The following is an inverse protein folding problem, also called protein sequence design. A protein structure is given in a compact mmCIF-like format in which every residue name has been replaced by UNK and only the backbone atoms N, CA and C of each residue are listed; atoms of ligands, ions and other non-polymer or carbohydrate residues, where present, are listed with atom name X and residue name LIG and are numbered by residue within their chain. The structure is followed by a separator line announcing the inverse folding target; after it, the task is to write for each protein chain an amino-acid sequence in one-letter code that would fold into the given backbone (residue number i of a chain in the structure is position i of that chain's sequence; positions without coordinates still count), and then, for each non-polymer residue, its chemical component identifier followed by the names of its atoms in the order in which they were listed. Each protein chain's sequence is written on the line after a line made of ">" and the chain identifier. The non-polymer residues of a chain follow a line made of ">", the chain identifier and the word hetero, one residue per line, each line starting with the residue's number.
data_IF_794599148772
#
_entry.id   IF_794599148772
#
_cell.length_a   1.000
_cell.length_b   1.000
_cell.length_c   1.000
_cell.angle_alpha   90.00
_cell.angle_beta   90.00
_cell.angle_gamma   90.00
#
_symmetry.space_group_name_H-M   'P 1'
#
loop_
_entity.id
_entity.type
_entity.pdbx_description
1 polymer ?
#
# COMPACT_ATOMS: atom_id res chain seq x y z
N UNK A 1 -6.28 -26.01 14.75
CA UNK A 1 -5.55 -24.97 14.08
C UNK A 1 -4.94 -25.85 13.30
N UNK A 2 -4.27 -25.32 11.81
CA UNK A 2 -3.58 -25.91 10.82
C UNK A 2 -1.78 -25.64 11.36
N UNK A 3 -1.27 -26.56 11.05
CA UNK A 3 0.29 -26.63 10.86
C UNK A 3 0.53 -25.58 10.60
N UNK A 4 0.16 -25.04 9.41
CA UNK A 4 0.50 -23.63 9.03
C UNK A 4 0.21 -22.41 9.69
N UNK A 5 -0.97 -21.99 9.95
CA UNK A 5 -1.45 -21.48 11.07
C UNK A 5 -0.49 -21.23 12.06
N UNK A 6 -0.29 -22.57 12.89
CA UNK A 6 1.07 -22.38 13.78
C UNK A 6 2.23 -21.85 13.57
N UNK A 7 2.44 -22.03 12.04
CA UNK A 7 4.03 -21.73 11.61
C UNK A 7 4.45 -20.28 11.28
N UNK A 8 2.67 -19.98 10.61
CA UNK A 8 2.90 -18.52 10.37
C UNK A 8 2.71 -17.79 11.61
N UNK A 9 1.97 -18.16 12.36
CA UNK A 9 1.97 -17.69 13.92
C UNK A 9 3.20 -17.51 14.47
N UNK A 10 4.22 -18.94 14.34
CA UNK A 10 5.30 -18.99 14.86
C UNK A 10 6.72 -18.28 14.39
N UNK A 11 6.15 -17.64 13.09
CA UNK A 11 7.34 -16.97 12.30
C UNK A 11 6.61 -15.18 12.75
N UNK A 12 5.48 -15.39 13.10
CA UNK A 12 4.47 -13.85 13.60
C UNK A 12 5.22 -13.95 15.28
N UNK A 13 4.98 -14.91 15.99
CA UNK A 13 5.55 -15.01 17.55
C UNK A 13 7.10 -14.67 17.54
N UNK A 14 7.77 -15.69 16.84
CA UNK A 14 9.45 -15.01 16.83
C UNK A 14 9.59 -13.59 15.96
N UNK A 15 9.08 -13.42 15.23
CA UNK A 15 9.64 -11.95 15.04
C UNK A 15 9.02 -10.83 15.98
N UNK A 16 7.38 -11.22 16.51
CA UNK A 16 6.99 -10.50 17.62
C UNK A 16 7.73 -10.38 19.04
N UNK A 17 8.52 -11.66 19.19
CA UNK A 17 9.35 -11.44 20.41
C UNK A 17 10.63 -10.66 19.99
N UNK A 18 11.36 -10.58 18.72
CA UNK A 18 12.30 -9.50 18.73
C UNK A 18 11.64 -8.03 18.33
N UNK A 19 10.85 -8.29 17.83
CA UNK A 19 10.27 -6.32 17.55
C UNK A 19 9.30 -5.82 19.18
N UNK A 20 10.00 -4.77 19.85
CA UNK A 20 8.74 -4.10 20.69
C UNK A 20 7.46 -4.68 20.20
N UNK A 21 6.75 -4.56 21.07
CA UNK A 21 5.54 -4.41 20.67
C UNK A 21 5.15 -3.02 20.62
N UNK A 22 4.35 -2.94 19.03
CA UNK A 22 3.88 -1.94 18.83
C UNK A 22 2.85 -1.26 19.87
N UNK A 23 3.87 0.28 20.21
CA UNK A 23 3.08 1.22 21.45
C UNK A 23 1.99 0.81 21.22
N UNK A 24 0.75 0.68 22.80
CA UNK A 24 0.00 0.98 22.83
C UNK A 24 -0.63 2.48 22.51
N UNK A 25 -2.02 2.40 21.60
CA UNK A 25 -2.10 4.08 21.26
C UNK A 25 -1.92 4.99 21.73
N UNK A 26 -0.99 5.33 22.05
CA UNK A 26 -0.74 7.12 22.63
C UNK A 26 -1.59 7.84 21.98
N UNK A 27 -2.42 8.78 22.40
CA UNK A 27 -2.94 9.77 21.61
C UNK A 27 -1.76 10.77 21.15
N UNK A 28 -1.42 11.06 20.24
CA UNK A 28 -0.36 12.00 19.92
C UNK A 28 -0.63 13.30 20.75
N UNK A 29 -1.48 13.67 20.24
CA UNK A 29 -1.49 14.46 21.64
C UNK A 29 -0.95 14.80 23.61
N UNK A 30 -1.00 13.41 23.47
CA UNK A 30 0.04 13.39 25.22
C UNK A 30 1.21 12.76 24.75
N UNK A 31 1.84 12.74 23.75
CA UNK A 31 2.92 12.15 23.50
C UNK A 31 4.14 13.30 23.12
N UNK A 32 4.83 13.06 24.24
CA UNK A 32 6.15 13.64 24.45
C UNK A 32 7.14 13.19 23.19
N UNK A 33 7.30 14.03 22.66
CA UNK A 33 8.70 13.55 21.83
C UNK A 33 10.16 13.85 22.10
N UNK A 34 10.68 12.69 22.51
CA UNK A 34 11.86 12.70 23.73
C UNK A 34 12.73 14.31 21.99
N UNK A 35 13.89 14.55 23.04
CA UNK A 35 14.71 15.90 22.56
C UNK A 35 15.98 15.08 21.45
N UNK A 36 15.95 13.82 21.68
CA UNK A 36 16.84 12.57 20.90
C UNK A 36 16.09 12.74 19.41
N UNK A 37 15.18 12.96 18.87
CA UNK A 37 14.34 13.29 18.09
C UNK A 37 14.35 14.11 17.12
N UNK A 38 14.52 15.42 17.26
CA UNK A 38 14.65 16.43 17.52
C UNK A 38 15.77 16.84 16.66
N UNK A 39 16.64 16.11 16.33
CA UNK A 39 18.01 16.33 15.87
C UNK A 39 17.95 15.12 14.89
N UNK A 40 19.18 14.81 13.49
CA UNK A 40 19.37 13.85 13.15
C UNK A 40 20.91 13.48 13.55
N UNK A 41 21.62 12.17 13.41
CA UNK A 41 23.20 11.74 13.43
C UNK A 41 24.05 12.86 13.44
N UNK A 42 24.04 13.85 12.52
CA UNK A 42 24.42 15.03 12.38
C UNK A 42 24.12 16.41 13.20
N UNK A 43 23.10 16.19 14.04
CA UNK A 43 22.82 17.30 14.90
C UNK A 43 22.18 18.21 14.15
N UNK A 44 21.73 18.22 12.97
CA UNK A 44 20.62 19.10 12.74
C UNK A 44 19.58 18.65 12.83
N UNK A 45 18.49 19.81 12.22
CA UNK A 45 17.09 19.59 12.77
C UNK A 45 16.76 18.41 11.82
N UNK A 46 15.71 17.71 12.43
CA UNK A 46 15.02 16.47 11.80
C UNK A 46 13.61 16.37 12.20
N UNK A 47 13.37 17.10 13.40
CA UNK A 47 11.51 17.60 13.28
C UNK A 47 11.36 18.62 12.82
N UNK A 48 10.75 18.37 11.62
CA UNK A 48 10.62 20.09 10.94
C UNK A 48 8.75 20.76 10.88
N UNK A 49 7.84 19.90 11.57
CA UNK A 49 6.72 20.13 11.97
C UNK A 49 6.05 19.56 13.06
N UNK A 50 5.27 20.01 14.19
CA UNK A 50 4.43 19.48 15.06
C UNK A 50 3.37 20.92 15.29
N UNK A 51 2.13 20.37 14.91
CA UNK A 51 0.78 21.51 14.75
C UNK A 51 0.74 21.92 16.16
N UNK A 52 1.25 20.93 16.60
CA UNK A 52 0.61 20.98 18.39
C UNK A 52 -1.62 21.35 18.91
N UNK A 53 -1.75 20.90 18.03
CA UNK A 53 -3.28 21.05 17.63
C UNK A 53 -4.15 20.10 17.85
N UNK A 54 -5.47 19.79 18.43
CA UNK A 54 -6.19 18.50 18.84
C UNK A 54 -6.19 17.75 17.65
N UNK A 55 -5.82 17.73 16.01
CA UNK A 55 -5.19 17.11 15.74
C UNK A 55 -4.16 16.50 14.99
N UNK A 56 -3.13 16.77 16.07
CA UNK A 56 -1.77 16.97 15.97
C UNK A 56 -1.25 16.24 15.03
N UNK A 57 -0.07 17.00 13.93
CA UNK A 57 0.65 16.61 12.64
C UNK A 57 2.37 16.69 13.29
N UNK A 58 2.57 15.48 13.18
CA UNK A 58 4.20 15.54 13.68
C UNK A 58 4.81 15.24 11.92
N UNK A 59 5.57 15.95 11.53
CA UNK A 59 6.31 15.76 10.26
C UNK A 59 7.91 16.05 10.78
N UNK A 60 9.18 14.92 10.23
CA UNK A 60 10.50 14.46 10.52
C UNK A 60 10.71 14.73 8.78
N UNK A 61 11.47 15.34 8.73
CA UNK A 61 12.78 15.47 7.78
C UNK A 61 14.09 15.85 7.96
N UNK A 62 14.96 15.81 6.97
CA UNK A 62 15.83 16.49 7.02
C UNK A 62 15.71 17.67 5.81
N UNK A 63 16.96 18.52 5.55
CA UNK A 63 17.55 19.13 4.19
C UNK A 63 17.79 18.63 3.44
N UNK A 64 18.31 17.23 3.57
CA UNK A 64 19.22 16.79 2.43
C UNK A 64 17.65 15.56 2.64
N UNK A 65 17.13 14.89 2.75
CA UNK A 65 16.06 14.46 3.25
C UNK A 65 14.76 14.87 1.61
N UNK A 66 14.56 15.99 2.02
CA UNK A 66 13.78 16.58 1.20
C UNK A 66 14.24 17.08 -0.62
N UNK A 67 15.82 16.79 -0.33
CA UNK A 67 16.61 16.81 -1.40
C UNK A 67 16.34 15.95 -2.40
N UNK A 68 16.47 14.87 -2.06
CA UNK A 68 16.03 13.10 -2.45
C UNK A 68 14.69 12.64 -2.22
N UNK A 69 13.64 14.14 -2.41
CA UNK A 69 11.99 13.36 -1.79
C UNK A 69 11.52 12.63 -3.30
N UNK A 70 10.91 11.15 -3.40
CA UNK A 70 10.93 10.59 -4.53
C UNK A 70 11.83 9.59 -4.90
N UNK A 71 13.16 9.44 -4.33
CA UNK A 71 14.04 8.49 -4.71
C UNK A 71 14.25 7.64 -3.38
N UNK A 72 14.12 8.35 -2.28
CA UNK A 72 14.45 7.09 -1.03
C UNK A 72 12.96 7.45 0.24
N UNK A 73 12.45 6.74 0.81
CA UNK A 73 11.93 7.22 2.12
C UNK A 73 12.66 8.36 3.36
N UNK A 74 12.01 9.63 3.09
CA UNK A 74 13.02 10.02 3.43
C UNK A 74 12.37 11.54 4.01
N UNK A 75 11.00 11.05 4.26
CA UNK A 75 9.97 12.13 4.93
C UNK A 75 9.21 11.54 6.12
N UNK A 76 9.23 11.07 7.17
CA UNK A 76 8.05 10.89 8.09
C UNK A 76 6.99 11.75 8.90
N UNK A 77 5.76 10.98 8.72
CA UNK A 77 4.59 11.98 9.68
C UNK A 77 3.70 11.10 10.43
N UNK A 78 3.44 11.13 11.55
CA UNK A 78 2.16 10.85 12.51
C UNK A 78 0.94 12.14 12.49
N UNK A 79 -0.19 11.17 11.98
CA UNK A 79 -1.23 12.02 11.91
C UNK A 79 -2.17 11.55 12.99
N UNK A 80 -3.06 12.29 13.53
CA UNK A 80 -4.47 11.40 14.59
C UNK A 80 -5.49 10.85 13.43
N UNK A 81 -5.12 11.77 12.07
CA UNK A 81 -6.66 11.62 11.55
C UNK A 81 -5.84 10.84 10.11
N UNK A 82 -6.63 10.37 9.14
CA UNK A 82 -6.60 9.95 7.46
C UNK A 82 -7.72 10.56 6.78
N UNK A 83 -7.89 12.11 6.42
CA UNK A 83 -9.11 12.55 6.35
C UNK A 83 -8.28 13.71 4.99
N UNK A 84 -8.66 14.44 4.56
CA UNK A 84 -8.55 15.25 3.48
C UNK A 84 -7.66 16.39 3.91
N UNK A 85 -8.30 17.12 5.05
CA UNK A 85 -7.81 18.14 5.35
C UNK A 85 -6.42 18.10 6.44
N UNK A 86 -6.15 16.49 6.52
CA UNK A 86 -4.88 16.60 7.15
C UNK A 86 -3.90 15.92 6.38
N UNK A 87 -4.72 15.21 5.48
CA UNK A 87 -3.55 15.63 4.51
C UNK A 87 -2.89 16.72 3.94
N UNK A 88 -3.88 17.79 3.77
CA UNK A 88 -3.56 19.42 2.83
C UNK A 88 -2.89 19.80 4.22
N UNK A 89 -2.97 19.63 5.08
CA UNK A 89 -2.36 20.45 6.27
C UNK A 89 -0.72 19.35 5.75
N UNK A 90 -0.94 18.17 5.95
CA UNK A 90 0.74 17.49 5.95
C UNK A 90 1.60 18.24 4.65
N UNK A 91 0.23 18.03 3.55
CA UNK A 91 1.28 18.88 2.54
C UNK A 91 2.12 19.90 2.05
N UNK A 92 1.08 20.64 3.41
CA UNK A 92 1.50 22.80 3.18
C UNK A 92 2.65 22.53 4.28
N UNK A 93 2.76 21.58 5.64
CA UNK A 93 3.97 21.26 6.15
C UNK A 93 5.24 21.17 5.98
N UNK A 94 5.33 20.42 5.01
CA UNK A 94 6.56 19.94 3.98
C UNK A 94 6.46 20.60 3.22
N UNK A 95 5.55 21.43 2.49
CA UNK A 95 6.24 22.67 1.23
C UNK A 95 6.87 23.40 2.05
N UNK A 96 6.50 24.02 3.01
CA UNK A 96 6.69 25.13 3.51
C UNK A 96 8.55 25.11 4.53
N UNK A 97 8.59 23.91 5.25
CA UNK A 97 9.71 23.13 5.57
C UNK A 97 10.61 23.49 3.86
N UNK A 98 10.09 23.10 2.61
CA UNK A 98 11.51 22.50 1.68
C UNK A 98 11.68 23.71 1.10
N UNK A 99 10.49 24.92 1.47
CA UNK A 99 10.75 26.13 0.94
C UNK A 99 11.70 26.91 1.87
N UNK A 100 11.60 27.11 3.17
CA UNK A 100 12.76 27.48 4.12
C UNK A 100 14.10 26.87 3.71
N UNK A 101 14.41 25.61 3.16
CA UNK A 101 15.55 25.27 2.68
C UNK A 101 15.82 25.70 1.51
N UNK A 102 15.42 26.19 1.01
CA UNK A 102 15.29 26.81 -0.44
C UNK A 102 15.11 25.08 -1.75
N UNK A 103 14.28 24.36 -1.37
CA UNK A 103 14.03 23.38 -1.93
C UNK A 103 12.55 23.54 -2.61
N UNK A 104 11.95 23.48 -3.66
CA UNK A 104 11.11 23.34 -4.47
C UNK A 104 10.19 21.60 -4.25
N UNK A 105 8.85 21.31 -4.10
CA UNK A 105 8.47 20.40 -4.22
C UNK A 105 7.45 20.30 -5.16
N UNK A 106 7.54 20.08 -6.17
CA UNK A 106 6.42 20.00 -7.51
C UNK A 106 6.56 18.44 -8.15
N UNK A 107 6.11 17.40 -7.61
CA UNK A 107 5.98 16.39 -8.52
C UNK A 107 5.26 16.31 -9.09
N UNK A 108 5.61 15.24 -10.53
CA UNK A 108 4.46 15.32 -11.53
C UNK A 108 4.43 14.11 -11.43
N UNK A 109 4.16 13.29 -10.62
CA UNK A 109 3.37 12.06 -9.96
C UNK A 109 3.67 11.74 -8.57
N UNK A 110 2.58 11.14 -8.29
CA UNK A 110 2.36 10.03 -6.80
C UNK A 110 1.84 8.94 -6.77
N UNK A 111 3.23 8.02 -6.33
CA UNK A 111 2.37 6.74 -6.19
C UNK A 111 1.56 6.45 -4.54
N UNK A 112 0.58 6.30 -4.53
CA UNK A 112 -0.20 6.44 -3.31
C UNK A 112 -0.98 4.68 -3.29
N UNK A 113 -1.47 4.70 -1.63
CA UNK A 113 -1.99 3.55 -1.52
C UNK A 113 -3.49 3.76 -1.96
N UNK A 114 -4.52 2.95 -2.01
CA UNK A 114 -5.77 3.08 -2.29
C UNK A 114 -6.46 4.17 -1.34
N UNK A 115 -5.97 4.90 -0.70
CA UNK A 115 -6.52 6.26 0.05
C UNK A 115 -7.27 7.31 -0.51
N UNK A 116 -8.24 7.29 -0.57
CA UNK A 116 -8.98 8.74 -1.02
C UNK A 116 -8.72 9.70 -0.51
N UNK A 117 -8.77 10.18 0.27
CA UNK A 117 -8.05 11.20 1.09
C UNK A 117 -6.92 11.76 0.33
N UNK A 118 -6.05 11.04 0.78
CA UNK A 118 -4.41 11.04 0.05
C UNK A 118 -4.54 11.31 -0.90
N UNK A 119 -5.08 10.74 -1.96
CA UNK A 119 -5.16 11.27 -3.37
C UNK A 119 -5.68 12.11 -3.64
N UNK A 120 -7.25 12.26 -2.90
CA UNK A 120 -7.87 13.80 -3.36
C UNK A 120 -7.15 15.22 -2.61
N UNK A 121 -6.27 15.24 -1.48
CA UNK A 121 -5.49 16.00 -0.82
C UNK A 121 -4.56 16.31 -1.81
N UNK A 122 -3.59 15.44 -2.68
CA UNK A 122 -2.71 15.20 -3.54
C UNK A 122 -2.57 15.75 -4.49
N UNK A 123 -4.39 15.94 -5.48
CA UNK A 123 -4.28 16.58 -6.81
C UNK A 123 -5.17 17.82 -6.08
N UNK A 124 -5.62 17.84 -5.44
CA UNK A 124 -5.79 19.29 -5.05
C UNK A 124 -4.78 20.43 -4.33
N UNK A 125 -3.80 20.12 -3.83
CA UNK A 125 -2.56 20.82 -3.18
C UNK A 125 -1.16 20.79 -4.65
N UNK A 126 -0.78 19.75 -5.36
CA UNK A 126 -0.06 19.82 -6.06
C UNK A 126 -0.86 19.81 -7.42
N UNK A 127 -0.69 21.08 -8.28
CA UNK A 127 -1.24 21.01 -9.82
C UNK A 127 -0.73 19.77 -10.53
N UNK A 128 -0.75 19.76 -11.84
CA UNK A 128 -0.69 18.49 -12.90
C UNK A 128 0.27 17.43 -12.10
N UNK A 129 -0.39 16.79 -10.78
CA UNK A 129 0.29 15.54 -10.24
C UNK A 129 -0.64 14.59 -10.90
N UNK A 130 0.30 13.41 -11.03
CA UNK A 130 -0.58 12.27 -11.79
C UNK A 130 -0.71 11.38 -10.82
N UNK A 131 -1.73 10.76 -10.59
CA UNK A 131 -2.21 9.93 -9.16
C UNK A 131 -1.71 8.23 -10.12
N UNK A 132 -1.28 7.84 -9.37
CA UNK A 132 -1.06 6.66 -9.39
C UNK A 132 -1.12 5.37 -8.66
N UNK A 133 -1.97 4.34 -8.44
CA UNK A 133 -2.66 3.39 -7.11
C UNK A 133 -1.11 2.52 -7.00
N UNK A 134 -1.07 2.19 -5.55
CA UNK A 134 0.26 1.16 -5.54
C UNK A 134 -0.40 -0.42 -6.34
N UNK A 135 0.92 -1.10 -6.74
CA UNK A 135 0.36 -2.55 -7.38
C UNK A 135 0.18 -3.40 -6.37
N UNK A 136 1.18 -3.17 -4.94
CA UNK A 136 1.01 -4.38 -3.92
C UNK A 136 -0.63 -4.07 -3.21
N UNK A 137 -0.53 -2.87 -3.04
CA UNK A 137 -1.95 -2.48 -2.10
C UNK A 137 -3.28 -3.09 -3.23
N UNK A 138 -3.23 -2.99 -4.51
CA UNK A 138 -3.98 -3.63 -5.53
C UNK A 138 -4.40 -5.11 -5.02
N UNK A 139 -3.15 -5.96 -5.33
CA UNK A 139 -2.88 -7.42 -5.06
C UNK A 139 -3.26 -7.61 -3.67
N UNK A 140 -2.96 -7.44 -2.49
CA UNK A 140 -3.34 -7.21 -1.52
C UNK A 140 -4.77 -7.16 -0.88
N UNK A 141 -5.91 -6.17 -1.59
CA UNK A 141 -7.08 -5.96 -1.62
C UNK A 141 -7.90 -6.65 -2.23
N UNK A 142 -7.23 -7.37 -3.60
CA UNK A 142 -7.95 -8.58 -4.14
C UNK A 142 -7.12 -9.86 -3.55
N UNK A 143 -6.56 -10.25 -2.78
CA UNK A 143 -6.42 -11.05 -1.59
C UNK A 143 -6.80 -11.04 -0.37
N UNK A 144 -7.17 -9.94 0.20
CA UNK A 144 -8.19 -10.12 1.09
C UNK A 144 -9.49 -10.28 0.87
N UNK A 145 -10.06 -9.87 -0.30
CA UNK A 145 -11.36 -10.34 -0.72
C UNK A 145 -11.49 -11.43 -1.02
N UNK A 146 -10.79 -12.62 -1.19
CA UNK A 146 -10.48 -13.74 -1.58
C UNK A 146 -10.79 -14.58 -0.27
N UNK A 147 -9.95 -14.39 0.38
CA UNK A 147 -9.93 -14.65 1.60
C UNK A 147 -11.39 -14.56 2.36
N UNK A 148 -11.84 -13.36 2.43
CA UNK A 148 -13.49 -13.83 2.61
C UNK A 148 -14.82 -13.76 2.10
N UNK A 149 -14.10 -14.77 0.63
CA UNK A 149 -15.16 -16.09 0.13
C UNK A 149 -15.13 -17.42 0.96
N UNK A 150 -14.62 -17.42 2.16
CA UNK A 150 -14.57 -18.50 3.11
C UNK A 150 -15.33 -19.49 3.56
N UNK A 151 -16.64 -19.23 3.20
CA UNK A 151 -18.02 -20.32 3.10
C UNK A 151 -18.21 -21.09 2.04
N UNK A 152 -17.54 -20.68 0.99
CA UNK A 152 -17.51 -21.81 -0.29
C UNK A 152 -16.19 -22.49 -0.82
N UNK A 153 -14.52 -22.14 -0.34
CA UNK A 153 -14.03 -22.71 -1.81
C UNK A 153 -12.61 -22.89 -0.64
N UNK A 154 -12.01 -24.22 -0.67
CA UNK A 154 -11.54 -25.18 -0.02
C UNK A 154 -10.02 -24.78 0.66
N UNK A 155 -10.37 -24.43 2.33
CA UNK A 155 -8.81 -23.92 2.68
C UNK A 155 -7.42 -24.23 2.16
N UNK A 156 -7.35 -25.49 1.43
CA UNK A 156 -6.15 -26.12 0.72
C UNK A 156 -5.72 -25.45 -0.22
N UNK A 157 -6.81 -24.43 -1.30
CA UNK A 157 -6.88 -23.77 -2.47
C UNK A 157 -6.05 -22.42 -1.79
N UNK A 158 -6.62 -21.76 -1.19
CA UNK A 158 -6.03 -20.17 -0.30
C UNK A 158 -4.41 -20.46 0.14
N UNK A 159 -4.09 -21.61 0.77
CA UNK A 159 -2.81 -22.30 1.36
C UNK A 159 -2.05 -22.08 -0.10
N UNK A 160 -1.90 -22.67 -1.20
CA UNK A 160 -2.11 -22.84 -2.43
C UNK A 160 -1.68 -21.58 -3.27
N UNK A 161 -2.57 -20.41 -3.39
CA UNK A 161 -2.48 -19.01 -3.81
C UNK A 161 -1.86 -18.80 -2.86
N UNK A 162 -2.00 -18.67 -1.46
CA UNK A 162 -0.72 -18.10 -0.36
C UNK A 162 0.89 -18.62 -0.96
N UNK A 163 1.04 -19.80 -1.01
CA UNK A 163 2.14 -20.01 -1.18
C UNK A 163 3.05 -19.27 -2.61
N UNK A 164 2.02 -19.10 -3.72
CA UNK A 164 2.63 -18.86 -4.83
C UNK A 164 3.00 -17.08 -4.81
N UNK A 165 2.46 -16.40 -3.81
CA UNK A 165 2.82 -14.79 -3.54
C UNK A 165 3.98 -14.94 -2.46
N UNK A 166 4.33 -16.05 -1.74
CA UNK A 166 5.33 -15.76 -0.60
C UNK A 166 6.97 -16.86 -1.11
N UNK A 167 6.81 -18.12 -1.64
CA UNK A 167 7.91 -18.73 -2.11
C UNK A 167 7.50 -19.41 -3.18
N UNK A 168 8.46 -19.43 -4.08
CA UNK A 168 8.17 -20.38 -5.27
C UNK A 168 8.66 -22.13 -4.75
N UNK A 169 7.69 -23.09 -4.93
CA UNK A 169 7.83 -24.39 -4.71
C UNK A 169 6.79 -24.81 -5.73
N UNK A 170 7.14 -26.10 -6.33
CA UNK A 170 7.23 -26.78 -7.14
C UNK A 170 6.01 -28.14 -6.73
N UNK A 171 6.43 -28.52 -5.70
CA UNK A 171 6.14 -29.58 -5.45
C UNK A 171 4.43 -30.20 -4.68
N UNK A 172 4.04 -29.11 -4.49
CA UNK A 172 2.48 -30.17 -4.01
C UNK A 172 1.81 -30.46 -5.20
N UNK A 173 1.17 -31.59 -5.61
CA UNK A 173 -0.09 -32.30 -6.51
C UNK A 173 -0.64 -31.21 -6.01
N UNK A 174 -1.33 -30.28 -7.00
CA UNK A 174 -3.09 -29.68 -6.95
C UNK A 174 -3.49 -30.18 -8.60
N UNK A 175 -4.61 -29.87 -7.89
CA UNK A 175 -5.87 -30.95 -9.03
C UNK A 175 -5.69 -29.64 -10.06
N UNK A 176 -5.89 -29.83 -11.03
CA UNK A 176 -6.09 -29.08 -12.74
C UNK A 176 -6.95 -28.19 -12.03
N UNK A 177 -7.85 -28.31 -11.75
CA UNK A 177 -9.18 -27.19 -11.64
C UNK A 177 -8.58 -26.64 -10.62
N UNK A 178 -7.55 -26.41 -9.62
CA UNK A 178 -7.25 -25.59 -8.44
C UNK A 178 -6.20 -24.92 -9.21
N UNK A 179 -5.10 -25.23 -10.34
CA UNK A 179 -4.39 -25.05 -10.65
C UNK A 179 -4.69 -23.64 -11.96
N UNK A 180 -5.98 -23.87 -12.72
CA UNK A 180 -6.93 -22.89 -13.33
C UNK A 180 -7.15 -21.53 -12.59
N UNK A 181 -7.62 -21.97 -11.25
CA UNK A 181 -8.09 -21.16 -10.55
C UNK A 181 -7.19 -20.13 -10.34
N UNK A 182 -5.52 -20.47 -9.93
CA UNK A 182 -4.89 -19.93 -9.46
C UNK A 182 -4.48 -19.02 -10.36
N UNK A 183 -4.43 -19.62 -11.58
CA UNK A 183 -3.67 -18.73 -12.92
C UNK A 183 -4.62 -17.53 -13.14
N UNK A 184 -6.31 -17.88 -13.07
CA UNK A 184 -7.02 -16.64 -13.43
C UNK A 184 -6.79 -15.48 -12.16
N UNK A 185 -6.51 -15.83 -10.94
CA UNK A 185 -6.10 -14.87 -10.10
C UNK A 185 -5.36 -14.43 -9.85
N UNK A 186 -4.17 -14.98 -10.36
CA UNK A 186 -2.55 -14.61 -11.01
C UNK A 186 -2.95 -13.76 -12.38
N UNK A 187 -3.95 -13.64 -13.22
CA UNK A 187 -3.94 -12.82 -14.53
C UNK A 187 -4.87 -11.78 -13.61
N UNK A 188 -5.73 -11.56 -12.80
CA UNK A 188 -6.66 -10.69 -12.06
C UNK A 188 -5.62 -9.40 -11.34
N UNK A 189 -4.79 -9.96 -10.74
CA UNK A 189 -3.46 -9.16 -10.28
C UNK A 189 -2.44 -8.72 -11.02
N UNK A 190 -2.28 -9.13 -11.76
CA UNK A 190 -1.48 -8.81 -13.34
C UNK A 190 -2.34 -8.14 -14.17
N UNK A 191 -3.57 -8.01 -13.97
CA UNK A 191 -4.09 -6.54 -15.03
C UNK A 191 -3.56 -5.08 -15.10
N UNK A 192 -2.77 -4.53 -13.69
CA UNK A 192 -2.45 -3.33 -13.51
C UNK A 192 -1.31 -3.57 -15.33
N UNK A 193 -0.99 -4.98 -15.38
CA UNK A 193 0.18 -4.47 -16.45
C UNK A 193 -0.01 -5.11 -17.93
N UNK A 194 -1.06 -5.09 -18.10
CA UNK A 194 -1.93 -5.35 -19.28
C UNK A 194 -2.10 -3.62 -20.16
N UNK A 195 -2.06 -3.70 -21.41
CA UNK A 195 -2.84 -2.68 -21.84
C UNK A 195 -3.63 -1.67 -21.62
N UNK A 196 -3.83 -0.52 -21.36
CA UNK A 196 -5.13 -0.31 -20.62
C UNK A 196 -6.50 -0.28 -21.21
N UNK A 197 -6.68 0.09 -22.94
CA UNK A 197 -7.60 -0.38 -23.54
C UNK A 197 -7.96 -1.91 -23.18
N UNK A 198 -7.05 -2.54 -23.11
CA UNK A 198 -7.18 -4.35 -23.00
C UNK A 198 -7.90 -4.57 -21.82
N UNK A 199 -7.88 -3.57 -21.05
CA UNK A 199 -7.82 -4.45 -19.79
C UNK A 199 -9.24 -5.05 -19.36
N UNK A 200 -10.32 -4.35 -19.77
CA UNK A 200 -11.94 -4.16 -19.46
C UNK A 200 -12.55 -6.06 -20.58
N UNK A 201 -11.58 -5.84 -21.61
CA UNK A 201 -11.99 -7.30 -22.27
C UNK A 201 -11.09 -8.86 -21.63
N UNK A 202 -9.88 -7.90 -21.26
CA UNK A 202 -8.90 -9.36 -20.38
C UNK A 202 -10.00 -9.83 -18.97
N UNK A 203 -10.50 -8.99 -18.17
CA UNK A 203 -10.79 -8.77 -17.28
C UNK A 203 -12.57 -9.70 -17.14
N UNK A 204 -12.93 -9.49 -18.36
CA UNK A 204 -14.69 -10.00 -18.54
C UNK A 204 -14.25 -11.49 -19.19
N UNK A 205 -12.79 -12.20 -19.95
CA UNK A 205 -12.59 -13.51 -20.07
C UNK A 205 -12.13 -13.96 -18.64
N UNK A 206 -11.35 -13.54 -17.71
CA UNK A 206 -10.79 -14.10 -16.92
C UNK A 206 -11.97 -14.27 -15.96
N UNK A 207 -13.11 -13.25 -15.87
CA UNK A 207 -14.40 -13.19 -14.83
C UNK A 207 -15.20 -14.69 -15.20
N UNK A 208 -15.36 -14.78 -16.95
CA UNK A 208 -16.04 -15.51 -17.51
C UNK A 208 -15.24 -17.07 -16.82
N UNK A 209 -14.13 -17.77 -17.53
CA UNK A 209 -13.13 -18.68 -17.34
C UNK A 209 -13.26 -18.92 -15.60
N UNK A 210 -13.25 -18.26 -14.58
CA UNK A 210 -13.10 -18.26 -13.11
C UNK A 210 -14.32 -18.75 -12.69
N UNK A 211 -15.26 -18.37 -13.15
CA UNK A 211 -16.98 -18.48 -12.91
C UNK A 211 -17.50 -19.84 -13.26
N UNK A 212 -16.68 -20.28 -14.92
CA UNK A 212 -16.75 -21.28 -15.11
C UNK A 212 -16.81 -22.55 -14.38
N UNK A 213 -14.77 -22.39 -13.74
CA UNK A 213 -14.26 -23.25 -12.54
C UNK A 213 -15.41 -23.22 -11.21
N UNK A 214 -15.32 -22.09 -11.03
CA UNK A 214 -16.45 -22.45 -9.93
C UNK A 214 -17.32 -20.79 -9.29
N UNK A 215 -18.67 -21.02 -9.49
CA UNK A 215 -19.12 -20.35 -9.60
C UNK A 215 -19.25 -19.18 -8.61
N UNK A 216 -18.69 -19.73 -7.03
CA UNK A 216 -18.74 -19.18 -5.60
C UNK A 216 -18.13 -17.76 -6.16
N UNK A 217 -17.10 -17.09 -7.07
CA UNK A 217 -16.12 -16.33 -7.43
C UNK A 217 -17.24 -15.59 -8.11
N UNK A 218 -18.30 -15.35 -8.04
CA UNK A 218 -19.66 -14.33 -8.86
C UNK A 218 -19.87 -12.91 -7.88
N UNK A 219 -19.82 -13.24 -6.36
CA UNK A 219 -19.20 -12.20 -6.03
C UNK A 219 -18.35 -11.18 -5.76
N UNK A 220 -17.18 -11.78 -5.23
CA UNK A 220 -15.81 -11.40 -5.39
C UNK A 220 -15.40 -10.75 -7.01
N UNK A 221 -16.05 -11.51 -7.91
CA UNK A 221 -15.81 -11.04 -9.88
C UNK A 221 -16.28 -9.73 -9.78
N UNK A 222 -17.55 -9.90 -8.79
CA UNK A 222 -18.51 -8.51 -9.09
C UNK A 222 -18.39 -7.48 -8.45
N UNK A 223 -17.52 -7.33 -7.26
CA UNK A 223 -16.47 -6.24 -5.94
C UNK A 223 -15.95 -5.68 -6.94
N UNK A 224 -14.72 -6.69 -8.02
CA UNK A 224 -13.69 -6.64 -8.55
C UNK A 224 -14.31 -4.71 -9.81
N UNK A 225 -14.95 -5.54 -10.53
CA UNK A 225 -15.94 -5.33 -11.51
C UNK A 225 -16.63 -3.52 -11.06
N UNK A 226 -17.00 -3.71 -10.20
CA UNK A 226 -17.78 -2.24 -9.26
C UNK A 226 -16.45 -1.39 -8.49
N UNK A 227 -15.47 -2.02 -8.19
CA UNK A 227 -14.29 -1.03 -7.33
C UNK A 227 -13.39 -1.19 -8.23
N UNK A 228 -12.73 -1.59 -9.60
CA UNK A 228 -11.69 -1.07 -10.14
C UNK A 228 -12.01 -1.21 -12.04
N UNK A 229 -12.98 -1.92 -12.75
CA UNK A 229 -13.34 -1.92 -13.87
C UNK A 229 -14.22 -0.41 -14.10
N UNK A 230 -15.34 -0.87 -13.46
CA UNK A 230 -16.10 0.26 -13.48
C UNK A 230 -16.39 1.73 -12.89
N UNK A 231 -15.03 1.72 -11.71
CA UNK A 231 -15.27 2.94 -11.26
C UNK A 231 -14.68 4.09 -11.25
N UNK A 232 -15.79 5.25 -10.83
CA UNK A 232 -14.93 7.12 -11.13
C UNK A 232 -14.02 7.03 -10.15
N UNK A 233 -13.94 6.24 -8.86
CA UNK A 233 -12.76 6.61 -7.65
C UNK A 233 -11.59 6.33 -7.74
N UNK A 234 -11.51 4.86 -8.45
CA UNK A 234 -10.33 4.27 -9.38
C UNK A 234 -10.53 4.02 -10.32
N UNK A 235 -9.93 4.74 -11.44
CA UNK A 235 -10.21 5.01 -12.82
C UNK A 235 -8.95 3.77 -13.26
N UNK A 236 -9.20 3.00 -14.31
CA UNK A 236 -8.54 1.96 -14.79
C UNK A 236 -6.75 2.58 -14.93
N UNK A 237 -6.71 3.79 -15.54
CA UNK A 237 -5.58 4.48 -15.90
C UNK A 237 -4.95 4.98 -14.49
N UNK A 238 -5.48 5.23 -13.54
CA UNK A 238 -4.94 5.16 -12.29
C UNK A 238 -4.05 4.12 -11.10
N UNK A 239 -4.68 3.36 -11.82
CA UNK A 239 -3.43 2.44 -11.00
C UNK A 239 -3.07 0.93 -11.94
N UNK A 240 -3.37 1.05 -13.63
CA UNK A 240 -2.60 0.53 -14.51
C UNK A 240 -0.92 1.08 -14.29
N UNK A 241 -0.43 0.35 -15.06
CA UNK A 241 1.43 0.66 -14.96
C UNK A 241 1.71 0.11 -16.38
N UNK A 242 1.26 -0.47 -17.20
CA UNK A 242 1.90 -0.47 -18.36
C UNK A 242 2.47 0.32 -18.71
N UNK A 243 2.44 1.03 -19.60
CA UNK A 243 3.24 2.24 -20.30
C UNK A 243 4.33 2.66 -19.49
N UNK A 244 4.47 2.44 -18.26
CA UNK A 244 5.11 2.69 -16.69
C UNK A 244 6.32 1.68 -16.40
N UNK A 245 5.98 0.26 -17.34
CA UNK A 245 7.04 -1.01 -17.24
C UNK A 245 8.43 -0.43 -17.18
N UNK A 246 9.31 -0.42 -16.26
CA UNK A 246 10.61 -0.18 -16.01
C UNK A 246 11.35 1.01 -16.34
N UNK A 247 10.18 1.96 -16.08
CA UNK A 247 10.18 3.54 -16.09
C UNK A 247 10.00 3.85 -14.71
N UNK A 248 9.23 3.42 -13.66
CA UNK A 248 8.81 4.30 -12.57
C UNK A 248 8.39 2.99 -11.58
N UNK A 249 8.96 3.03 -10.56
CA UNK A 249 8.24 1.97 -9.43
C UNK A 249 7.20 1.83 -9.47
N UNK A 250 6.35 0.61 -9.63
CA UNK A 250 4.71 -0.03 -9.75
C UNK A 250 4.60 -0.28 -7.82
N UNK A 251 5.20 -0.13 -6.90
CA UNK A 251 4.97 -0.70 -5.90
C UNK A 251 5.75 0.52 -4.57
N UNK A 252 5.34 0.79 -3.26
CA UNK A 252 5.43 1.65 -2.27
C UNK A 252 6.59 0.47 -1.28
N UNK A 253 6.74 -0.52 -1.28
CA UNK A 253 7.18 -1.44 -0.67
C UNK A 253 8.33 -1.06 0.20
N UNK A 254 9.16 -0.34 -0.50
CA UNK A 254 10.58 0.14 0.21
C UNK A 254 10.11 0.83 1.24
N UNK A 255 8.87 1.94 1.03
CA UNK A 255 8.50 2.94 2.42
C UNK A 255 7.64 2.02 3.69
N UNK A 256 7.28 1.15 3.27
CA UNK A 256 6.65 -0.02 4.15
C UNK A 256 7.76 -0.78 4.89
N UNK A 257 8.47 -1.30 4.06
CA UNK A 257 9.64 -1.64 4.78
C UNK A 257 10.42 -0.94 6.35
N UNK A 258 10.83 0.38 5.72
CA UNK A 258 11.52 1.49 6.16
C UNK A 258 10.36 2.11 7.72
N UNK A 259 8.96 1.99 7.30
CA UNK A 259 7.71 1.97 8.33
C UNK A 259 8.30 1.17 9.76
N UNK A 260 8.05 -0.16 8.80
CA UNK A 260 8.51 -1.05 10.07
C UNK A 260 9.35 -0.75 11.13
N UNK A 261 10.76 -0.88 10.08
CA UNK A 261 12.00 -0.46 11.11
C UNK A 261 11.69 0.57 12.04
N UNK A 262 10.92 1.74 11.37
CA UNK A 262 10.45 3.03 12.37
C UNK A 262 9.58 2.68 13.54
N UNK A 263 8.54 1.51 13.70
CA UNK A 263 7.97 1.02 14.68
C UNK A 263 8.89 0.24 15.33
N UNK A 264 10.01 -0.20 15.20
CA UNK A 264 10.88 -0.64 16.47
C UNK A 264 11.33 0.11 17.50
N UNK A 265 11.17 1.48 16.89
CA UNK A 265 11.87 2.54 17.51
C UNK A 265 10.98 3.58 18.51
N UNK A 266 9.58 3.37 17.72
CA UNK A 266 8.26 4.43 18.14
C UNK A 266 8.11 3.50 18.71
#
# INVERSE_FOLDING_TARGET
>A
MSMFQQIRWTGYRKRLKVLPPCPKRTNLRSFEIPQSFHLNSLKEPFLIHDSADPYRIIVFASKTSLRYLGTKPVCYSATEKKDLKTYLTLFQSLKDAAIAFGINIAPSSHLIDFEIAASKASKEFFHNTDISYCHFHFAQAIWRKIKNLNSVIHEHLILSIMHMLYVYYSDLIIEAHEKNIQKHIVDLISLPMVPTNLVRERFEIISQELCWEDLSFKPFISYLRRTYINSKQFPIASWNHYNYLGIRSRTNNRLEGSHRQLKKYI
#
